data_IF_300366284931
#
_entry.id   IF_300366284931
#
_cell.length_a   1.000
_cell.length_b   1.000
_cell.length_c   1.000
_cell.angle_alpha   90.00
_cell.angle_beta   90.00
_cell.angle_gamma   90.00
#
_symmetry.space_group_name_H-M   'P 1'
#
loop_
_entity.id
_entity.type
_entity.pdbx_description
1 polymer ?
#
# COMPACT_ATOMS: atom_id res chain seq x y z
N UNK A 1 -0.17 18.18 5.61
CA UNK A 1 0.18 18.10 4.11
C UNK A 1 1.04 17.47 3.28
N UNK A 2 2.98 17.61 3.11
CA UNK A 2 3.51 17.05 2.95
C UNK A 2 3.53 15.82 2.97
N UNK A 3 3.93 15.15 4.45
CA UNK A 3 3.32 14.06 4.63
C UNK A 3 2.00 13.02 3.95
N UNK A 4 0.89 13.09 4.21
CA UNK A 4 0.11 12.70 3.40
C UNK A 4 0.71 12.70 1.66
N UNK A 5 0.83 13.74 1.14
CA UNK A 5 1.35 13.52 -0.31
C UNK A 5 2.37 12.28 -0.40
N UNK A 6 3.38 12.12 0.46
CA UNK A 6 4.44 11.39 0.18
C UNK A 6 3.77 9.90 0.56
N UNK A 7 2.78 9.91 1.45
CA UNK A 7 2.20 8.48 1.72
C UNK A 7 1.35 8.29 0.22
N UNK A 8 0.39 9.12 -0.52
CA UNK A 8 -0.01 8.54 -1.43
C UNK A 8 1.13 8.30 -2.58
N UNK A 9 2.26 8.87 -2.79
CA UNK A 9 3.03 8.80 -3.69
C UNK A 9 3.27 7.09 -4.14
N UNK A 10 3.68 6.70 -2.63
CA UNK A 10 4.24 5.40 -1.90
C UNK A 10 2.88 4.43 -2.67
N UNK A 11 1.65 4.67 -1.98
CA UNK A 11 0.76 3.97 -2.62
C UNK A 11 0.38 4.02 -4.13
N UNK A 12 0.77 4.82 -5.01
CA UNK A 12 0.20 4.94 -6.31
C UNK A 12 1.22 3.85 -6.86
N UNK A 13 2.60 4.28 -6.68
CA UNK A 13 3.70 3.52 -7.09
C UNK A 13 3.70 1.82 -6.61
N UNK A 14 3.41 1.36 -5.05
CA UNK A 14 3.17 -0.03 -4.74
C UNK A 14 1.62 -0.16 -6.14
N UNK A 15 0.68 0.12 -6.05
CA UNK A 15 -0.58 0.05 -7.19
C UNK A 15 -0.03 -0.33 -8.42
N UNK A 16 1.41 0.71 -9.17
CA UNK A 16 1.59 0.42 -10.58
C UNK A 16 2.70 -0.83 -10.18
N UNK A 17 3.43 -1.27 -9.53
CA UNK A 17 4.33 -2.14 -9.08
C UNK A 17 3.74 -3.30 -9.26
N UNK A 18 2.20 -3.51 -8.83
CA UNK A 18 1.23 -5.02 -8.75
C UNK A 18 0.77 -4.76 -9.74
N UNK A 19 0.29 -4.10 -10.19
CA UNK A 19 -0.36 -3.74 -11.71
C UNK A 19 0.95 -4.55 -12.71
N UNK A 20 2.04 -4.24 -13.25
CA UNK A 20 3.14 -5.04 -13.93
C UNK A 20 3.08 -6.06 -13.06
N UNK A 21 3.05 -6.59 -12.06
CA UNK A 21 3.01 -8.15 -11.79
C UNK A 21 2.11 -9.30 -12.83
N UNK A 22 0.87 -8.54 -12.48
CA UNK A 22 -0.33 -8.72 -13.35
C UNK A 22 0.32 -9.11 -14.39
N UNK A 23 0.42 -7.84 -15.10
CA UNK A 23 0.27 -7.94 -16.72
C UNK A 23 1.81 -8.76 -16.71
N UNK A 24 2.59 -8.42 -16.53
CA UNK A 24 3.91 -9.30 -17.17
C UNK A 24 3.85 -10.80 -16.32
N UNK A 25 3.54 -11.18 -15.70
CA UNK A 25 3.16 -12.36 -15.05
C UNK A 25 4.40 -12.60 -13.37
N UNK A 26 4.02 -13.01 -13.04
CA UNK A 26 4.83 -13.43 -11.14
C UNK A 26 6.20 -14.12 -11.42
N UNK A 27 5.80 -15.41 -12.54
CA UNK A 27 7.30 -16.07 -12.96
C UNK A 27 8.48 -15.21 -14.05
N UNK A 28 7.87 -14.34 -14.69
CA UNK A 28 8.87 -13.56 -15.97
C UNK A 28 9.32 -11.99 -14.99
N UNK A 29 8.84 -11.53 -13.36
CA UNK A 29 9.57 -10.64 -12.80
C UNK A 29 10.89 -11.10 -12.42
N UNK A 30 11.47 -9.49 -13.51
CA UNK A 30 13.04 -10.16 -12.94
C UNK A 30 13.46 -9.06 -11.69
N UNK A 31 14.57 -9.61 -11.30
CA UNK A 31 15.12 -8.87 -10.21
C UNK A 31 15.08 -7.59 -9.70
N UNK A 32 15.06 -6.46 -10.87
CA UNK A 32 14.66 -5.00 -10.85
C UNK A 32 13.12 -4.91 -10.26
N UNK A 33 12.22 -5.62 -10.56
CA UNK A 33 10.85 -5.41 -9.82
C UNK A 33 10.79 -6.23 -8.33
N UNK A 34 11.44 -7.22 -8.08
CA UNK A 34 11.61 -7.67 -7.23
C UNK A 34 12.79 -6.31 -5.72
N UNK A 35 13.98 -5.72 -6.76
CA UNK A 35 14.06 -4.19 -5.98
C UNK A 35 13.43 -3.54 -5.66
N UNK A 36 12.79 -3.37 -7.02
CA UNK A 36 11.42 -2.23 -6.36
C UNK A 36 10.29 -2.32 -5.04
N UNK A 37 9.68 -3.51 -5.06
CA UNK A 37 9.30 -4.08 -4.08
C UNK A 37 9.78 -4.41 -2.32
N UNK A 38 10.87 -4.57 -2.72
CA UNK A 38 11.84 -4.64 -0.99
C UNK A 38 12.34 -2.95 -0.84
N UNK A 39 11.95 -2.26 -1.54
CA UNK A 39 12.20 0.03 -1.13
C UNK A 39 10.73 -0.31 -1.06
N UNK A 40 9.69 -0.70 -1.50
CA UNK A 40 8.43 -0.16 -1.01
C UNK A 40 8.13 -1.16 0.31
N UNK A 41 8.21 -2.00 0.26
CA UNK A 41 8.00 -2.81 1.63
C UNK A 41 9.28 -2.41 2.87
N UNK A 42 10.06 -0.90 2.95
CA UNK A 42 10.92 -0.75 3.81
C UNK A 42 10.24 0.92 3.75
N UNK A 43 9.87 1.21 2.67
CA UNK A 43 9.18 3.07 2.84
C UNK A 43 7.90 2.34 3.69
N UNK A 44 6.76 1.23 3.25
CA UNK A 44 5.69 1.38 4.86
C UNK A 44 5.99 0.77 6.14
N UNK A 45 7.20 -0.14 6.17
CA UNK A 45 7.63 -0.55 7.98
C UNK A 45 7.95 1.26 7.97
N UNK A 46 9.00 2.38 7.77
CA UNK A 46 9.02 3.50 7.85
C UNK A 46 7.40 4.38 8.14
N UNK A 47 6.76 3.96 7.45
CA UNK A 47 5.34 4.74 7.61
C UNK A 47 4.33 4.18 8.95
N UNK A 48 4.88 3.17 9.38
CA UNK A 48 4.34 2.31 10.30
C UNK A 48 3.07 1.42 9.99
N UNK A 49 3.23 1.40 8.79
CA UNK A 49 1.99 0.10 7.29
C UNK A 49 2.81 -1.30 8.47
N UNK A 50 2.88 -1.53 8.88
CA UNK A 50 3.59 -3.18 8.78
C UNK A 50 3.10 -4.63 8.21
N UNK A 51 1.58 -4.08 8.55
CA UNK A 51 0.52 -5.12 8.29
C UNK A 51 1.13 -5.12 6.72
N UNK A 52 1.15 -4.02 5.75
CA UNK A 52 1.19 -3.86 4.19
C UNK A 52 2.51 -4.35 4.20
N UNK A 53 3.57 -3.96 4.66
CA UNK A 53 5.17 -4.40 4.48
C UNK A 53 5.09 -6.12 4.50
N UNK A 54 4.70 -6.68 5.57
CA UNK A 54 4.29 -7.87 5.66
C UNK A 54 4.37 -8.87 4.86
N UNK A 55 2.51 -8.12 3.67
CA UNK A 55 2.10 -8.90 2.43
C UNK A 55 3.15 -8.37 1.32
N UNK A 56 3.43 -7.58 1.53
CA UNK A 56 4.98 -7.12 0.08
C UNK A 56 5.72 -8.55 0.74
N UNK A 57 6.27 -8.09 1.62
CA UNK A 57 7.31 -9.32 1.77
C UNK A 57 7.13 -10.45 1.25
N UNK A 58 5.78 -11.18 1.95
CA UNK A 58 5.07 -12.58 1.54
C UNK A 58 4.75 -12.92 -0.52
N UNK A 59 4.87 -11.77 -1.30
CA UNK A 59 4.75 -11.40 -2.28
C UNK A 59 6.34 -11.86 -2.80
N UNK A 60 7.31 -11.23 -2.54
CA UNK A 60 8.54 -11.10 -2.58
C UNK A 60 9.10 -12.67 -2.61
N UNK A 61 8.88 -13.27 -1.06
CA UNK A 61 9.48 -14.44 -0.98
C UNK A 61 8.50 -16.07 -1.59
N UNK A 62 7.14 -15.47 -2.19
CA UNK A 62 6.54 -16.23 -2.89
C UNK A 62 6.93 -16.10 -4.43
N UNK A 63 7.63 -15.53 -5.04
CA UNK A 63 8.18 -15.09 -6.18
C UNK A 63 9.49 -15.35 -6.13
N UNK A 64 10.19 -16.06 -5.69
CA UNK A 64 11.86 -15.70 -5.58
C UNK A 64 11.37 -17.60 -5.37
N UNK A 65 10.51 -17.69 -4.56
CA UNK A 65 10.67 -19.55 -4.53
C UNK A 65 10.07 -20.25 -5.69
N UNK A 66 9.50 -19.18 -6.45
CA UNK A 66 8.45 -20.09 -7.57
C UNK A 66 7.21 -20.49 -7.30
N UNK A 67 6.64 -19.97 -6.20
CA UNK A 67 5.54 -20.37 -5.52
C UNK A 67 4.45 -20.57 -6.08
N UNK A 68 3.80 -21.83 -6.34
CA UNK A 68 2.19 -21.38 -6.79
C UNK A 68 1.23 -20.80 -6.31
N UNK A 69 1.38 -20.44 -5.03
CA UNK A 69 1.02 -19.40 -3.88
C UNK A 69 1.02 -17.92 -4.00
N UNK A 70 2.21 -17.35 -5.28
CA UNK A 70 2.65 -16.00 -5.42
C UNK A 70 1.36 -15.26 -5.80
N UNK A 71 0.30 -16.09 -6.64
CA UNK A 71 -1.10 -15.16 -7.00
C UNK A 71 -1.65 -14.70 -6.30
N UNK A 72 -1.89 -15.55 -5.28
CA UNK A 72 -2.77 -15.49 -4.07
C UNK A 72 -2.06 -14.54 -2.74
N UNK A 73 -0.59 -14.31 -2.81
CA UNK A 73 -0.11 -13.65 -1.87
C UNK A 73 0.06 -12.11 -2.74
N UNK A 74 0.00 -11.97 -4.13
CA UNK A 74 -0.49 -10.58 -4.56
C UNK A 74 -1.65 -10.27 -4.50
N UNK A 75 -2.83 -11.19 -4.55
CA UNK A 75 -3.80 -10.56 -4.82
C UNK A 75 -4.55 -10.45 -2.93
N UNK A 76 -3.98 -10.56 -1.84
CA UNK A 76 -4.20 -10.65 -0.56
C UNK A 76 -3.46 -9.28 0.15
N UNK A 77 -2.08 -8.85 -0.69
CA UNK A 77 -1.40 -7.87 -0.97
C UNK A 77 -2.07 -6.76 -1.56
N UNK A 78 -2.30 -6.49 -2.25
CA UNK A 78 -3.96 -5.51 -3.33
C UNK A 78 -4.72 -4.96 -2.33
N UNK A 79 -5.36 -6.39 -1.42
CA UNK A 79 -6.29 -6.67 -1.18
C UNK A 79 -6.43 -5.14 0.21
N UNK A 80 -4.89 -5.77 0.87
CA UNK A 80 -4.70 -4.69 2.26
C UNK A 80 -4.05 -3.70 1.64
N UNK A 81 -3.86 -3.11 0.63
CA UNK A 81 -3.55 -1.75 -0.08
C UNK A 81 -4.64 -1.33 -0.10
N UNK A 82 -5.81 -1.57 -0.55
CA UNK A 82 -6.77 -0.88 -1.00
C UNK A 82 -7.68 -0.54 0.34
N UNK A 83 -7.41 -1.57 1.37
CA UNK A 83 -8.40 -1.39 2.66
C UNK A 83 -7.75 -0.54 3.30
N UNK A 84 -6.03 -0.34 3.75
CA UNK A 84 -5.05 0.85 3.28
C UNK A 84 -5.52 2.76 2.89
N UNK A 85 -5.65 2.07 1.46
CA UNK A 85 -5.95 3.52 0.71
C UNK A 85 -6.87 3.83 1.43
N UNK A 86 -8.30 3.16 1.35
CA UNK A 86 -10.03 3.95 1.76
C UNK A 86 -9.58 4.21 3.40
N UNK A 87 -8.30 3.65 4.43
CA UNK A 87 -8.55 4.13 5.60
C UNK A 87 -8.15 5.56 5.73
N UNK A 88 -6.75 5.92 4.98
CA UNK A 88 -6.39 7.13 5.01
C UNK A 88 -7.35 8.59 4.11
N UNK A 89 -8.20 7.47 3.27
CA UNK A 89 -9.05 8.66 2.64
C UNK A 89 -9.72 9.21 3.29
N UNK A 90 -10.81 8.26 4.49
CA UNK A 90 -11.83 8.67 5.34
C UNK A 90 -10.79 9.41 6.31
N UNK A 91 -9.87 9.08 6.84
CA UNK A 91 -9.69 9.87 7.81
C UNK A 91 -9.24 11.43 7.41
N UNK A 92 -8.45 11.47 5.98
CA UNK A 92 -7.76 12.80 5.79
C UNK A 92 -9.58 13.36 5.68
N UNK A 93 -10.69 12.78 4.98
CA UNK A 93 -11.85 13.11 4.54
C UNK A 93 -12.48 13.67 6.22
N UNK A 94 -12.21 13.17 6.71
CA UNK A 94 -12.82 13.42 8.17
C UNK A 94 -12.28 14.71 8.87
N UNK A 95 -10.79 14.72 8.46
CA UNK A 95 -10.18 15.66 9.21
C UNK A 95 -10.53 17.03 8.20
N UNK A 96 -10.70 17.06 7.56
CA UNK A 96 -10.59 18.20 6.16
C UNK A 96 -12.56 18.81 6.41
N UNK A 97 -13.18 17.46 6.71
CA UNK A 97 -14.55 17.91 7.20
C UNK A 97 -14.40 18.87 8.95
N UNK A 98 -13.72 18.02 9.71
CA UNK A 98 -13.82 18.92 10.68
C UNK A 98 -13.45 20.02 10.98
N UNK A 99 -12.19 20.40 9.96
CA UNK A 99 -11.84 21.87 9.97
C UNK A 99 -13.20 22.60 9.32
N UNK A 100 -13.76 22.29 8.64
CA UNK A 100 -15.03 23.27 7.98
C UNK A 100 -16.11 23.57 8.57
N UNK A 101 -16.07 22.58 9.32
CA UNK A 101 -17.84 22.82 10.30
C UNK A 101 -17.29 23.36 11.76
N UNK A 102 -17.89 24.76 12.14
CA UNK A 102 -18.16 25.30 13.26
C UNK A 102 -17.75 25.02 14.19
N UNK A 103 -16.79 25.02 15.13
CA UNK A 103 -17.19 24.42 16.51
C UNK A 103 -18.68 24.63 17.28
N UNK A 104 -19.25 23.45 17.76
CA UNK A 104 -20.68 23.53 17.61
C UNK A 104 -21.10 24.24 19.20
N UNK A 105 -21.22 25.54 19.04
CA UNK A 105 -21.94 26.16 20.15
C UNK A 105 -22.87 25.55 20.54
N UNK A 106 -22.59 25.31 21.87
CA UNK A 106 -23.53 24.72 22.98
C UNK A 106 -24.10 23.66 23.22
N UNK A 107 -23.16 22.63 23.83
CA UNK A 107 -23.67 22.00 25.11
C UNK A 107 -23.99 23.12 26.17
N UNK A 108 -25.34 23.41 26.72
CA UNK A 108 -25.28 24.09 28.27
C UNK A 108 -26.70 23.64 28.44
#
# INVERSE_FOLDING_TARGET
MLETAEIVHTIEHLQGAFEELMVRGLRSSGPQHLTTLAHLREEFERIGADHLAGRIAAVIDAIRNDDRGAAAALLRAQTSLRVFERILTLETAADLLSQLLPEREGEA
#
